data_IF_534221543705
#
_entry.id   IF_534221543705
#
_cell.length_a   1.000
_cell.length_b   1.000
_cell.length_c   1.000
_cell.angle_alpha   90.00
_cell.angle_beta   90.00
_cell.angle_gamma   90.00
#
_symmetry.space_group_name_H-M   'P 1'
#
loop_
_entity.id
_entity.type
_entity.pdbx_description
1 polymer ?
#
# COMPACT_ATOMS: atom_id res chain seq x y z
N UNK A 1 -12.97 -2.59 -17.45
CA UNK A 1 -11.53 -2.14 -16.63
C UNK A 1 -11.52 -0.14 -16.30
N UNK A 2 -12.21 0.68 -17.30
CA UNK A 2 -12.36 1.91 -16.71
C UNK A 2 -12.84 2.11 -15.19
N UNK A 3 -13.66 1.38 -14.82
CA UNK A 3 -14.02 1.94 -13.27
C UNK A 3 -13.40 1.65 -11.93
N UNK A 4 -12.61 1.13 -12.36
CA UNK A 4 -11.48 0.98 -10.45
C UNK A 4 -10.15 1.53 -10.53
N UNK A 5 -10.03 2.24 -11.78
CA UNK A 5 -9.05 3.27 -12.13
C UNK A 5 -8.50 4.31 -10.34
N UNK A 6 -7.69 4.44 -9.71
CA UNK A 6 -7.21 5.04 -8.92
C UNK A 6 -8.47 4.68 -7.46
N UNK A 7 -8.64 3.44 -7.33
CA UNK A 7 -9.35 2.67 -6.21
C UNK A 7 -8.62 2.28 -4.89
N UNK A 8 -7.37 2.01 -5.18
CA UNK A 8 -6.24 2.13 -4.04
C UNK A 8 -5.26 3.21 -3.61
N UNK A 9 -5.97 4.76 -4.16
CA UNK A 9 -5.42 5.84 -4.23
C UNK A 9 -5.92 6.29 -3.14
N UNK A 10 -5.56 7.25 -1.97
CA UNK A 10 -5.98 8.16 -0.97
C UNK A 10 -6.64 9.78 -1.72
N UNK A 11 -7.70 10.06 -1.13
CA UNK A 11 -8.27 11.62 -1.36
C UNK A 11 -7.26 12.38 -1.74
N UNK A 12 -6.33 12.72 -0.36
CA UNK A 12 -5.36 13.57 -0.64
C UNK A 12 -3.64 13.14 -1.27
N UNK A 13 -3.85 12.28 -2.03
CA UNK A 13 -2.22 11.88 -2.14
C UNK A 13 -1.49 13.06 -2.51
N UNK A 14 -1.99 13.64 -3.79
CA UNK A 14 -1.30 14.65 -3.72
C UNK A 14 -0.44 15.72 -2.27
N UNK A 15 -1.05 15.54 -1.59
CA UNK A 15 -0.77 16.47 -0.12
C UNK A 15 0.29 15.40 0.79
N UNK A 16 0.27 14.14 0.08
CA UNK A 16 1.17 13.11 1.02
C UNK A 16 2.68 13.61 1.22
N UNK A 17 3.02 13.63 2.24
CA UNK A 17 5.08 14.28 2.06
C UNK A 17 5.12 12.41 2.25
N UNK A 18 5.34 12.19 1.22
CA UNK A 18 6.02 10.57 0.99
C UNK A 18 7.53 10.66 1.61
N UNK A 19 7.64 10.46 2.59
CA UNK A 19 9.43 10.50 3.57
C UNK A 19 10.12 9.58 2.52
N UNK A 20 10.20 9.24 1.23
CA UNK A 20 11.07 8.43 0.31
C UNK A 20 12.02 9.35 -0.16
N UNK A 21 12.75 9.12 -0.40
CA UNK A 21 14.19 9.93 -1.05
C UNK A 21 13.64 9.98 -2.25
N UNK A 22 14.02 11.21 -3.13
CA UNK A 22 14.11 11.18 -4.67
C UNK A 22 14.68 10.00 -5.23
N UNK A 23 13.99 9.66 -6.28
CA UNK A 23 14.54 8.33 -7.03
C UNK A 23 14.46 6.65 -6.59
N UNK A 24 13.73 7.08 -5.18
CA UNK A 24 13.79 5.73 -4.42
C UNK A 24 12.67 4.61 -5.09
N UNK A 25 13.14 3.47 -5.27
CA UNK A 25 12.43 2.09 -5.68
C UNK A 25 11.06 2.52 -5.47
N UNK A 26 10.96 2.32 -4.28
CA UNK A 26 9.60 2.33 -3.38
C UNK A 26 8.23 2.61 -4.18
N UNK A 27 8.82 4.35 -4.73
CA UNK A 27 7.66 4.86 -5.64
C UNK A 27 7.08 4.17 -6.82
N UNK A 28 7.68 3.25 -7.07
CA UNK A 28 7.81 2.48 -8.55
C UNK A 28 6.77 0.97 -8.20
N UNK A 29 7.06 0.86 -6.66
CA UNK A 29 6.69 -0.70 -6.23
C UNK A 29 5.19 0.17 -5.92
N UNK A 30 4.62 1.00 -5.14
CA UNK A 30 3.64 1.59 -4.99
C UNK A 30 2.35 1.74 -6.08
N UNK A 31 3.29 2.39 -7.10
CA UNK A 31 2.21 3.01 -7.95
C UNK A 31 1.85 1.05 -9.01
N UNK A 32 2.96 0.03 -8.95
CA UNK A 32 2.65 -1.13 -9.71
C UNK A 32 1.71 -1.88 -8.75
N UNK A 33 1.62 -1.72 -7.11
CA UNK A 33 0.89 -2.59 -6.33
C UNK A 33 -0.70 -2.03 -6.58
N UNK A 34 -0.87 -0.54 -6.86
CA UNK A 34 -1.57 -0.21 -7.32
C UNK A 34 -2.50 -0.88 -8.13
N UNK A 35 -1.82 -0.65 -9.27
CA UNK A 35 -2.04 -1.03 -11.09
C UNK A 35 -3.08 -2.48 -10.35
N UNK A 36 -1.91 -3.19 -10.33
CA UNK A 36 -2.34 -5.08 -10.19
C UNK A 36 -3.77 -5.16 -9.34
N UNK A 37 -3.46 -4.32 -7.85
CA UNK A 37 -4.73 -4.46 -7.33
C UNK A 37 -6.03 -4.03 -7.98
N UNK A 38 -5.89 -2.84 -9.06
CA UNK A 38 -7.31 -2.16 -9.46
C UNK A 38 -7.31 -3.51 -10.57
N UNK A 39 -6.71 -4.40 -10.90
CA UNK A 39 -6.87 -5.09 -12.37
C UNK A 39 -7.94 -6.48 -11.40
N UNK A 40 -7.62 -6.97 -10.08
CA UNK A 40 -8.12 -7.69 -9.66
C UNK A 40 -9.75 -7.70 -8.97
N UNK A 41 -10.58 -8.08 -9.76
CA UNK A 41 -12.39 -7.33 -9.06
C UNK A 41 -12.73 -7.90 -7.86
N UNK A 42 -12.12 -8.73 -7.09
CA UNK A 42 -13.15 -9.47 -6.09
C UNK A 42 -12.36 -8.61 -4.98
N UNK A 43 -11.04 -7.80 -5.05
CA UNK A 43 -10.51 -7.58 -4.05
C UNK A 43 -10.85 -5.51 -4.04
N UNK A 44 -11.10 -5.16 -3.09
CA UNK A 44 -11.65 -3.52 -2.72
C UNK A 44 -10.55 -3.34 -1.54
N UNK A 45 -10.30 -2.28 -1.02
CA UNK A 45 -10.14 -1.64 0.25
C UNK A 45 -10.23 -2.17 1.19
N UNK A 46 -11.70 -2.80 1.50
CA UNK A 46 -12.26 -2.99 2.47
C UNK A 46 -12.25 -4.06 2.61
N UNK A 47 -12.10 -4.89 1.92
CA UNK A 47 -11.89 -6.58 2.02
C UNK A 47 -10.80 -6.72 1.76
N UNK A 48 -9.02 -5.74 1.86
CA UNK A 48 -7.49 -6.05 1.27
C UNK A 48 -7.38 -5.52 2.56
N UNK A 49 -5.87 -6.37 3.53
CA UNK A 49 -5.23 -5.77 4.16
C UNK A 49 -3.70 -5.85 4.04
N UNK A 50 -2.90 -4.43 3.78
CA UNK A 50 -1.49 -4.79 4.08
C UNK A 50 -0.87 -4.61 5.58
N UNK A 51 -0.34 -5.41 5.69
CA UNK A 51 0.55 -6.02 6.46
C UNK A 51 2.46 -5.83 6.65
N UNK A 52 2.63 -5.02 6.87
CA UNK A 52 4.14 -4.25 7.13
C UNK A 52 4.94 -4.46 8.60
N UNK A 53 6.26 -4.43 8.50
CA UNK A 53 7.08 -4.27 9.52
C UNK A 53 7.88 -2.80 10.09
N UNK A 54 8.55 -2.66 9.87
CA UNK A 54 9.42 -1.35 9.85
C UNK A 54 10.82 -1.56 9.32
N UNK A 55 10.62 0.38 8.99
CA UNK A 55 11.47 0.66 7.72
C UNK A 55 11.36 1.27 6.47
N UNK A 56 11.66 2.28 5.42
CA UNK A 56 11.47 2.97 4.75
C UNK A 56 10.58 1.84 3.87
N UNK A 57 10.44 0.68 3.44
CA UNK A 57 9.92 0.54 2.46
C UNK A 57 8.35 -0.41 2.82
N UNK A 58 8.23 -0.42 4.60
CA UNK A 58 7.32 -0.96 5.49
C UNK A 58 5.90 0.26 5.67
N UNK A 59 6.31 2.00 5.15
CA UNK A 59 5.92 2.55 4.99
C UNK A 59 5.01 2.79 3.98
N UNK A 60 4.86 1.65 3.17
CA UNK A 60 3.60 1.27 2.15
C UNK A 60 1.94 1.30 2.26
N UNK A 61 1.85 1.03 3.44
CA UNK A 61 0.50 0.79 3.79
C UNK A 61 -0.03 2.48 4.34
N UNK A 62 0.63 3.27 4.73
CA UNK A 62 0.37 4.72 4.69
C UNK A 62 0.26 6.06 3.63
N UNK A 63 0.28 5.11 2.57
CA UNK A 63 0.15 5.67 1.15
C UNK A 63 -0.90 5.25 -0.10
N UNK A 64 -1.44 4.09 0.82
CA UNK A 64 -2.12 3.45 -0.01
C UNK A 64 -3.86 3.52 0.81
N UNK A 65 -4.72 3.25 0.21
CA UNK A 65 -6.17 3.33 0.68
C UNK A 65 -6.61 2.21 0.48
N UNK A 66 -6.30 1.64 1.59
CA UNK A 66 -6.45 -0.40 2.35
C UNK A 66 -6.46 -0.16 4.19
N UNK A 67 -7.26 -1.47 4.21
CA UNK A 67 -6.94 -1.59 5.78
C UNK A 67 -5.52 -2.17 5.99
N UNK A 68 -4.61 -1.67 7.43
CA UNK A 68 -3.39 -1.60 7.47
C UNK A 68 -2.80 -2.40 9.06
N UNK A 69 -2.02 -2.97 9.02
CA UNK A 69 -1.27 -3.53 9.92
C UNK A 69 -0.11 -3.24 9.99
N UNK A 70 0.47 -1.93 10.64
CA UNK A 70 2.51 -1.82 10.91
C UNK A 70 2.95 -2.67 12.25
N UNK A 71 3.45 -3.39 11.86
CA UNK A 71 3.68 -4.32 12.96
C UNK A 71 5.39 -3.97 13.61
N UNK A 72 5.83 -5.32 13.81
CA UNK A 72 7.28 -5.13 14.62
C UNK A 72 8.41 -5.32 13.81
N UNK A 73 9.44 -4.89 13.89
CA UNK A 73 10.45 -5.01 12.76
C UNK A 73 11.26 -6.96 13.09
N UNK A 74 10.73 -6.69 11.43
CA UNK A 74 11.09 -8.37 10.83
C UNK A 74 9.70 -9.89 11.33
N UNK A 75 8.67 -9.09 11.72
CA UNK A 75 7.52 -9.89 12.04
C UNK A 75 6.32 -9.52 11.49
N UNK A 76 6.45 -8.81 10.33
CA UNK A 76 5.47 -8.75 9.13
C UNK A 76 4.02 -10.02 8.71
N UNK A 77 5.35 -11.45 8.90
CA UNK A 77 4.25 -12.72 8.53
C UNK A 77 3.92 -13.27 9.54
N UNK A 78 4.05 -13.40 11.19
CA UNK A 78 3.45 -14.02 11.93
C UNK A 78 2.18 -13.21 12.03
N UNK A 79 2.21 -11.81 12.00
CA UNK A 79 1.04 -10.99 11.63
C UNK A 79 0.00 -11.37 10.85
N UNK A 80 0.80 -11.79 9.91
CA UNK A 80 -0.45 -11.48 8.61
C UNK A 80 -0.87 -13.06 8.22
N UNK A 81 -0.29 -13.89 9.10
CA UNK A 81 -0.70 -15.41 9.33
C UNK A 81 -1.76 -15.35 10.72
N UNK A 82 -1.92 -14.98 11.42
CA UNK A 82 -3.26 -15.30 12.20
C UNK A 82 -4.37 -14.69 11.82
#
# INVERSE_FOLDING_TARGET
MSERKNMFTLENEKELDIAWCPGCGNFGILNILKKALEEMEEITPNNFVLVSGIGQAAKIPHYFKNNAFNGLHGRTLPVAFA
#
